data_IF_370660784179
#
_entry.id   IF_370660784179
#
_cell.length_a   1.000
_cell.length_b   1.000
_cell.length_c   1.000
_cell.angle_alpha   90.00
_cell.angle_beta   90.00
_cell.angle_gamma   90.00
#
_symmetry.space_group_name_H-M   'P 1'
#
loop_
_entity.id
_entity.type
_entity.pdbx_description
1 polymer ?
#
# COMPACT_ATOMS: atom_id res chain seq x y z
N UNK A 1 -8.49 23.71 22.66
CA UNK A 1 -6.92 23.53 22.21
C UNK A 1 -7.12 23.05 20.79
N UNK A 2 -6.41 23.94 19.89
CA UNK A 2 -6.16 23.70 18.25
C UNK A 2 -5.77 22.41 17.44
N UNK A 3 -6.44 21.64 16.62
CA UNK A 3 -5.59 20.57 16.38
C UNK A 3 -4.96 21.42 15.27
N UNK A 4 -3.81 21.15 14.72
CA UNK A 4 -2.85 21.22 13.69
C UNK A 4 -3.31 19.98 13.03
N UNK A 5 -3.20 20.20 11.52
CA UNK A 5 -3.50 19.14 10.29
C UNK A 5 -1.66 18.99 10.29
N UNK A 6 -1.76 17.54 10.13
CA UNK A 6 -0.33 17.03 9.10
C UNK A 6 -0.54 17.47 8.10
N UNK A 7 0.11 17.79 7.68
CA UNK A 7 -0.22 18.13 5.93
C UNK A 7 0.75 17.46 5.44
N UNK A 8 0.30 16.60 4.10
CA UNK A 8 0.41 15.26 3.42
C UNK A 8 1.83 16.50 2.30
N UNK A 9 2.51 15.97 1.98
CA UNK A 9 3.62 16.48 1.24
C UNK A 9 3.38 16.89 -0.20
N UNK A 10 2.35 16.02 -0.26
CA UNK A 10 2.01 15.49 -2.33
C UNK A 10 0.60 15.88 -2.43
N UNK A 11 0.42 17.41 -2.37
CA UNK A 11 -0.71 18.69 -3.37
C UNK A 11 -1.57 17.23 -3.47
N UNK A 12 -2.34 16.71 -2.98
CA UNK A 12 -3.50 15.79 -3.42
C UNK A 12 -4.90 16.35 -3.13
N UNK A 13 -6.06 16.31 -4.13
CA UNK A 13 -7.33 16.62 -3.18
C UNK A 13 -7.68 15.89 -2.01
N UNK A 14 -8.00 16.44 -0.87
CA UNK A 14 -8.05 16.03 -0.10
C UNK A 14 -9.03 14.58 0.58
N UNK A 15 -8.02 13.68 -0.26
CA UNK A 15 -8.91 12.13 -0.30
C UNK A 15 -8.96 12.09 1.34
N UNK A 16 -10.09 11.88 2.13
CA UNK A 16 -10.19 11.29 3.13
C UNK A 16 -9.19 10.26 3.59
N UNK A 17 -8.31 9.83 4.40
CA UNK A 17 -7.52 8.73 5.03
C UNK A 17 -8.22 8.11 5.49
N UNK A 18 -9.22 7.22 5.18
CA UNK A 18 -9.87 6.18 5.53
C UNK A 18 -8.78 5.32 6.21
N UNK A 19 -7.94 5.56 7.35
CA UNK A 19 -6.96 4.96 8.14
C UNK A 19 -7.94 3.79 8.28
N UNK A 20 -7.92 2.55 8.55
CA UNK A 20 -8.66 1.33 9.22
C UNK A 20 -7.71 0.60 10.10
N UNK A 21 -6.73 1.01 10.07
CA UNK A 21 -5.71 0.09 11.08
C UNK A 21 -6.11 -0.09 12.51
N UNK A 22 -7.31 0.23 12.89
CA UNK A 22 -8.03 0.05 14.02
C UNK A 22 -6.94 -0.96 15.44
N UNK A 23 -6.15 -0.62 15.83
CA UNK A 23 -5.53 -0.93 17.34
C UNK A 23 -4.24 -1.00 16.86
N UNK A 24 -3.15 -0.46 16.18
CA UNK A 24 -2.08 0.14 16.24
C UNK A 24 -1.97 1.49 16.91
N UNK A 25 -1.63 1.42 17.69
CA UNK A 25 -0.93 2.95 18.78
C UNK A 25 0.60 2.67 18.82
N UNK A 26 1.12 2.94 17.33
CA UNK A 26 2.00 3.72 17.05
C UNK A 26 2.26 4.91 16.70
N UNK A 27 2.85 5.79 18.27
CA UNK A 27 3.35 7.06 18.32
C UNK A 27 3.97 7.45 17.09
N UNK A 28 4.63 7.10 16.57
CA UNK A 28 5.71 6.91 15.35
C UNK A 28 5.09 7.03 13.79
N UNK A 29 4.13 6.52 13.96
CA UNK A 29 3.18 6.08 12.45
C UNK A 29 3.73 5.44 11.49
N UNK A 30 4.56 4.86 12.27
CA UNK A 30 5.24 3.04 11.76
C UNK A 30 4.26 2.73 10.89
N UNK A 31 4.04 1.67 10.24
CA UNK A 31 3.05 0.25 9.79
C UNK A 31 3.43 -1.01 10.28
N UNK A 32 3.15 -1.98 10.86
CA UNK A 32 3.76 -3.11 11.17
C UNK A 32 3.85 -4.18 10.10
N UNK A 33 5.15 -4.77 10.11
CA UNK A 33 5.58 -5.36 8.50
C UNK A 33 4.25 -6.37 7.79
N UNK A 34 4.08 -5.87 6.70
CA UNK A 34 2.87 -7.41 6.17
C UNK A 34 1.73 -6.93 6.48
N UNK A 35 1.13 -6.02 7.43
CA UNK A 35 -0.27 -5.84 7.71
C UNK A 35 -0.47 -4.90 6.02
N UNK A 36 -1.97 -5.53 6.04
CA UNK A 36 -2.33 -4.92 4.95
C UNK A 36 -3.75 -4.46 4.60
N UNK A 37 -4.02 -3.38 4.28
CA UNK A 37 -5.63 -2.78 4.00
C UNK A 37 -6.22 -3.14 2.50
N UNK A 38 -7.23 -2.83 2.30
CA UNK A 38 -7.49 -2.82 0.56
C UNK A 38 -8.18 -1.12 0.48
N UNK A 39 -7.87 -0.41 -0.33
CA UNK A 39 -8.34 1.20 -0.47
C UNK A 39 -9.11 0.87 -1.75
N UNK A 40 -10.66 1.69 -2.27
CA UNK A 40 -11.44 1.96 -3.35
C UNK A 40 -11.13 3.45 -3.45
N UNK A 41 -11.34 3.19 -5.26
CA UNK A 41 -11.23 4.21 -5.98
C UNK A 41 -12.44 5.10 -6.03
N UNK A 42 -12.40 6.23 -5.91
CA UNK A 42 -14.00 6.84 -5.40
C UNK A 42 -14.66 6.79 -7.32
N UNK A 43 -15.71 6.63 -7.17
CA UNK A 43 -16.47 6.26 -8.52
C UNK A 43 -16.44 5.29 -9.17
N UNK A 44 -15.67 3.87 -9.01
CA UNK A 44 -15.53 2.66 -9.97
C UNK A 44 -16.66 1.32 -9.61
N UNK A 45 -17.03 1.25 -10.55
CA UNK A 45 -18.35 0.73 -10.83
C UNK A 45 -18.33 -0.62 -10.72
N UNK A 46 -17.15 -1.12 -9.61
CA UNK A 46 -16.29 -2.58 -10.21
C UNK A 46 -17.09 -3.36 -8.79
N UNK A 47 -17.84 -4.83 -8.85
CA UNK A 47 -18.33 -5.21 -7.67
C UNK A 47 -17.80 -5.49 -6.53
N UNK A 48 -16.34 -5.92 -6.20
CA UNK A 48 -15.95 -5.26 -5.07
C UNK A 48 -15.17 -4.47 -4.59
N UNK A 49 -15.21 -3.42 -5.13
CA UNK A 49 -15.17 -1.82 -5.18
C UNK A 49 -13.81 -1.53 -4.87
N UNK A 50 -12.78 -2.48 -4.68
CA UNK A 50 -11.31 -2.11 -4.31
C UNK A 50 -10.74 -2.49 -5.64
N UNK A 51 -9.52 -0.94 -5.34
CA UNK A 51 -8.69 -0.43 -6.01
C UNK A 51 -7.30 -0.68 -5.79
N UNK A 52 -7.27 -1.15 -4.72
CA UNK A 52 -5.73 -2.19 -4.56
C UNK A 52 -5.02 -1.81 -3.17
N UNK A 53 -4.32 -2.24 -2.55
CA UNK A 53 -3.91 -2.37 -1.68
C UNK A 53 -2.73 -1.43 -0.83
N UNK A 54 -3.20 -1.03 0.41
CA UNK A 54 -2.19 -0.33 1.24
C UNK A 54 -1.47 -1.67 1.93
N UNK A 55 -0.21 -1.43 2.57
CA UNK A 55 0.53 -2.28 3.42
C UNK A 55 1.86 -2.06 4.01
N UNK A 56 2.10 -2.45 5.07
CA UNK A 56 3.27 -1.73 5.54
C UNK A 56 4.56 -2.95 4.94
N UNK A 57 5.64 -2.20 4.73
CA UNK A 57 6.98 -2.54 3.97
C UNK A 57 7.04 -4.17 4.48
N UNK A 58 7.41 -5.22 4.12
CA UNK A 58 7.58 -6.56 4.37
C UNK A 58 8.73 -6.98 5.12
N UNK A 59 9.45 -5.82 4.47
CA UNK A 59 11.51 -6.05 5.52
C UNK A 59 11.05 -5.46 6.86
N UNK A 60 10.17 -5.12 6.88
CA UNK A 60 10.22 -4.23 8.76
C UNK A 60 10.85 -3.23 9.26
N UNK A 61 10.99 -2.38 7.63
CA UNK A 61 11.12 -1.09 7.94
C UNK A 61 10.27 0.04 8.80
N UNK A 62 8.85 -0.35 8.90
CA UNK A 62 7.81 0.54 9.12
C UNK A 62 6.84 1.53 8.07
N UNK A 63 7.71 1.54 6.61
CA UNK A 63 7.02 1.98 6.07
C UNK A 63 5.79 1.89 5.35
N UNK A 64 4.78 2.87 5.27
CA UNK A 64 3.55 2.16 4.32
C UNK A 64 3.72 2.79 2.67
N UNK A 65 3.55 1.33 1.86
CA UNK A 65 3.29 1.03 0.54
C UNK A 65 2.18 0.84 -0.10
N UNK A 66 1.72 1.24 -1.51
CA UNK A 66 0.94 0.71 -1.82
C UNK A 66 0.78 -0.13 -3.48
N UNK A 67 0.17 -0.83 -3.65
CA UNK A 67 -0.25 -1.02 -5.36
C UNK A 67 -1.13 -1.26 -5.53
N UNK A 68 -1.60 -0.87 -6.91
CA UNK A 68 -2.90 -1.02 -7.84
C UNK A 68 -3.12 -2.14 -8.09
N UNK A 69 -4.80 -2.41 -8.30
CA UNK A 69 -5.03 -3.67 -8.94
C UNK A 69 -5.57 -3.27 -10.18
N UNK A 70 -4.93 -4.58 -11.35
CA UNK A 70 -5.39 -4.81 -12.64
C UNK A 70 -6.90 -4.22 -13.17
N UNK A 71 -7.60 -3.93 -12.68
CA UNK A 71 -8.73 -3.01 -12.63
C UNK A 71 -9.06 -1.80 -12.55
N UNK A 72 -8.22 -1.19 -12.15
CA UNK A 72 -8.00 0.15 -12.60
C UNK A 72 -7.04 0.48 -13.58
N UNK A 73 -7.44 1.57 -14.92
CA UNK A 73 -7.07 1.52 -16.10
C UNK A 73 -6.02 2.25 -16.41
N UNK A 74 -5.71 3.77 -14.62
CA UNK A 74 -5.29 4.73 -15.29
C UNK A 74 -3.45 4.74 -15.24
N UNK A 75 -3.21 3.50 -14.03
CA UNK A 75 -1.52 3.64 -13.53
C UNK A 75 -0.96 1.81 -14.01
N UNK A 76 0.21 1.79 -13.94
CA UNK A 76 1.42 0.88 -14.07
C UNK A 76 2.39 1.21 -12.95
N UNK A 77 3.08 -0.04 -12.74
CA UNK A 77 2.88 -0.96 -12.74
C UNK A 77 1.38 -1.89 -12.19
N UNK A 78 0.07 -2.80 -12.36
CA UNK A 78 -0.44 -3.28 -11.68
C UNK A 78 -0.16 -4.47 -11.34
N UNK A 79 -1.35 -5.33 -10.98
CA UNK A 79 -1.11 -6.30 -9.81
C UNK A 79 -2.71 -7.00 -9.41
N UNK A 80 -2.59 -8.14 -10.62
CA UNK A 80 -3.67 -9.08 -10.89
C UNK A 80 -3.74 -9.42 -9.13
N UNK A 81 -5.19 -9.14 -8.69
CA UNK A 81 -5.85 -9.55 -7.67
C UNK A 81 -6.56 -11.03 -7.45
N UNK A 82 -6.46 -12.00 -7.43
CA UNK A 82 -7.20 -13.03 -7.12
C UNK A 82 -8.54 -13.10 -6.58
N UNK A 83 -9.17 -11.79 -5.80
CA UNK A 83 -10.33 -12.06 -5.09
C UNK A 83 -10.48 -12.02 -3.98
N UNK A 84 -9.47 -13.03 -3.29
CA UNK A 84 -9.57 -13.25 -1.76
C UNK A 84 -9.02 -12.07 -0.65
N UNK A 85 -9.96 -11.78 -0.11
CA UNK A 85 -9.45 -10.63 0.89
C UNK A 85 -9.29 -11.57 2.68
N UNK A 86 -9.38 -12.29 2.49
CA UNK A 86 -8.56 -13.42 3.70
C UNK A 86 -7.21 -13.25 3.59
N UNK A 87 -7.14 -13.86 2.51
CA UNK A 87 -5.59 -14.70 2.25
C UNK A 87 -5.43 -14.08 0.72
N UNK A 88 -5.45 -12.94 0.37
CA UNK A 88 -4.59 -12.26 -0.69
C UNK A 88 -3.54 -13.04 -1.69
N UNK A 89 -3.62 -12.93 -3.18
CA UNK A 89 -2.79 -13.39 -3.78
C UNK A 89 -2.38 -11.95 -4.63
N UNK A 90 -1.13 -11.78 -4.69
CA UNK A 90 -0.48 -10.83 -5.90
C UNK A 90 -0.09 -11.26 -6.76
N UNK A 91 0.05 -10.71 -7.93
CA UNK A 91 0.90 -11.55 -9.38
C UNK A 91 1.08 -10.27 -10.38
N UNK A 92 2.36 -9.95 -10.64
CA UNK A 92 3.55 -10.28 -10.66
C UNK A 92 3.66 -10.41 -9.09
N UNK A 93 5.81 -10.60 -8.78
CA UNK A 93 6.16 -9.75 -7.97
C UNK A 93 5.70 -8.44 -7.78
N UNK A 94 6.08 -7.83 -6.37
CA UNK A 94 6.83 -6.40 -5.99
C UNK A 94 8.05 -6.15 -5.63
N UNK A 95 7.90 -5.53 -6.80
CA UNK A 95 9.90 -4.75 -6.58
C UNK A 95 9.57 -3.43 -5.44
N UNK A 96 10.12 -3.12 -4.92
CA UNK A 96 10.18 -1.67 -3.96
C UNK A 96 11.58 -1.23 -4.33
N UNK A 97 11.59 0.05 -4.75
CA UNK A 97 12.58 0.64 -4.93
C UNK A 97 13.49 1.51 -3.53
N UNK A 98 14.50 1.16 -3.18
CA UNK A 98 15.30 2.12 -2.47
C UNK A 98 15.71 3.61 -2.84
N UNK A 99 15.18 4.68 -2.42
CA UNK A 99 15.29 6.01 -3.30
C UNK A 99 16.41 6.49 -1.72
N UNK A 100 17.15 7.58 -2.49
CA UNK A 100 17.61 8.94 -1.41
C UNK A 100 17.41 9.55 -0.92
N UNK A 101 17.86 10.61 -0.35
CA UNK A 101 17.10 11.89 -0.11
C UNK A 101 16.81 12.65 -1.07
N UNK A 102 17.22 12.82 -2.40
CA UNK A 102 17.00 13.79 -3.83
C UNK A 102 15.67 12.57 -4.67
N UNK A 103 15.09 11.44 -3.91
CA UNK A 103 14.19 11.01 -4.83
C UNK A 103 15.07 9.86 -5.49
N UNK A 104 15.69 9.82 -5.92
CA UNK A 104 16.36 9.19 -7.24
C UNK A 104 16.46 7.39 -6.83
N UNK A 105 16.66 6.29 -7.49
CA UNK A 105 16.66 5.09 -7.35
C UNK A 105 18.09 4.67 -7.60
N UNK A 106 18.25 4.37 -6.20
CA UNK A 106 19.49 3.52 -5.48
C UNK A 106 19.83 2.18 -5.46
N UNK A 107 18.69 1.54 -5.37
CA UNK A 107 18.73 -0.02 -5.46
C UNK A 107 17.32 -0.56 -5.25
N UNK A 108 17.44 -2.11 -4.88
CA UNK A 108 16.48 -2.52 -4.11
C UNK A 108 16.20 -2.40 -3.09
N UNK A 109 15.17 -1.72 -2.49
CA UNK A 109 14.74 -1.99 -0.64
C UNK A 109 14.20 -3.25 -0.64
N UNK A 110 13.00 -3.75 -1.21
CA UNK A 110 12.58 -5.02 -1.27
C UNK A 110 11.99 -5.60 -2.15
N UNK A 111 11.95 -7.23 -2.60
CA UNK A 111 11.52 -7.58 -3.94
C UNK A 111 10.72 -9.03 -3.06
N UNK A 112 9.49 -9.33 -3.82
CA UNK A 112 8.79 -10.24 -3.50
C UNK A 112 7.15 -10.68 -3.59
N UNK A 113 6.55 -11.72 -3.16
CA UNK A 113 5.28 -12.13 -3.49
C UNK A 113 4.36 -11.70 -2.23
N UNK A 114 3.60 -11.64 -2.49
CA UNK A 114 2.28 -11.75 -1.96
C UNK A 114 1.29 -13.19 -2.34
N UNK A 115 1.16 -13.85 -1.18
CA UNK A 115 0.84 -15.58 -1.46
C UNK A 115 0.04 -15.96 -0.49
N UNK A 116 -1.36 -16.13 -1.19
CA UNK A 116 -2.23 -16.79 -0.04
C UNK A 116 -2.07 -15.73 1.95
N UNK A 117 -1.95 -14.76 1.75
CA UNK A 117 -1.89 -13.64 2.56
C UNK A 117 -0.99 -13.78 3.09
N UNK A 118 0.59 -14.75 2.84
CA UNK A 118 1.33 -14.32 3.23
C UNK A 118 3.11 -13.51 2.33
N UNK A 119 3.39 -12.50 2.57
CA UNK A 119 5.07 -12.10 2.15
C UNK A 119 6.09 -13.14 1.93
N UNK A 120 6.34 -13.09 0.92
CA UNK A 120 7.36 -13.80 0.56
C UNK A 120 8.64 -13.36 0.13
N UNK A 121 9.89 -12.90 0.06
CA UNK A 121 11.06 -12.56 -0.52
C UNK A 121 11.20 -13.55 -1.30
N UNK A 122 11.98 -12.85 -2.52
CA UNK A 122 12.76 -13.86 -3.74
C UNK A 122 13.64 -14.66 -3.14
#
# INVERSE_FOLDING_TARGET
>A
MTTTPIANERNSPEGRLIVGLDGVEDTEGRVPAGVFEYFAAGGAADPTGEAGLLFGCPCGCGDLRSVDFDTHEVRSPKWHWDGNRDRPTLTPSILIYQMDETGQIIGEHWHGYLTAGDWKSC
#
